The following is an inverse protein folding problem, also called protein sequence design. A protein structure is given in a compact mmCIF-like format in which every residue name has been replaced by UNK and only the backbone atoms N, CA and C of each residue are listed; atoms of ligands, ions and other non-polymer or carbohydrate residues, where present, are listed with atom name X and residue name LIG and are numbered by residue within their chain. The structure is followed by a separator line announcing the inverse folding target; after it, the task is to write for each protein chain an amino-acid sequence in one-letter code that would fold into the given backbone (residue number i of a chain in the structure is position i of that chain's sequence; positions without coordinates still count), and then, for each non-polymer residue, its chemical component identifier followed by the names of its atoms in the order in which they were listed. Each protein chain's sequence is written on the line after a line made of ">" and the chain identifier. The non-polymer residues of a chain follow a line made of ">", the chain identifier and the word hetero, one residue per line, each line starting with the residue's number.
data_IF_320938215970
#
_entry.id   IF_320938215970
#
_cell.length_a   1.000
_cell.length_b   1.000
_cell.length_c   1.000
_cell.angle_alpha   90.00
_cell.angle_beta   90.00
_cell.angle_gamma   90.00
#
_symmetry.space_group_name_H-M   'P 1'
#
loop_
_entity.id
_entity.type
_entity.pdbx_description
1 polymer ?
#
# COMPACT_ATOMS: atom_id res chain seq x y z
N UNK A 1 21.42 5.32 15.19
CA UNK A 1 20.91 4.63 13.69
C UNK A 1 22.10 3.63 13.68
N UNK A 2 23.46 3.67 13.94
CA UNK A 2 24.41 2.86 13.38
C UNK A 2 24.49 1.10 14.35
N UNK A 3 24.02 0.81 15.34
CA UNK A 3 23.62 0.05 16.10
C UNK A 3 22.84 -0.55 16.04
N UNK A 4 21.71 -0.31 15.44
CA UNK A 4 20.52 -1.23 14.98
C UNK A 4 20.62 -2.05 13.50
N UNK A 5 21.49 -1.51 12.55
CA UNK A 5 21.83 -2.34 11.80
C UNK A 5 22.63 -3.24 11.70
N UNK A 6 23.73 -3.50 12.80
CA UNK A 6 24.42 -4.63 12.99
C UNK A 6 23.78 -5.71 13.84
N UNK A 7 22.48 -5.89 14.47
CA UNK A 7 21.88 -6.40 15.61
C UNK A 7 20.67 -7.58 13.81
N UNK A 8 20.55 -6.56 12.84
CA UNK A 8 19.96 -7.51 11.61
C UNK A 8 20.52 -7.84 10.84
N UNK A 9 21.83 -8.43 10.99
CA UNK A 9 22.66 -8.87 9.89
C UNK A 9 23.66 -10.22 10.19
N UNK A 10 23.34 -10.25 11.62
CA UNK A 10 24.08 -11.20 12.61
C UNK A 10 23.57 -12.67 12.23
N UNK A 11 22.10 -12.69 12.26
CA UNK A 11 21.39 -13.52 12.49
C UNK A 11 20.90 -14.61 10.89
N UNK A 12 21.67 -13.45 9.41
CA UNK A 12 21.33 -14.41 8.29
C UNK A 12 22.54 -15.13 7.75
N UNK A 13 23.19 -16.04 8.31
CA UNK A 13 24.57 -16.57 8.22
C UNK A 13 24.50 -17.87 8.89
N UNK A 14 23.95 -18.66 8.98
CA UNK A 14 24.16 -19.83 9.77
C UNK A 14 22.90 -20.52 9.58
N UNK A 15 22.51 -21.33 8.16
CA UNK A 15 21.31 -22.27 8.02
C UNK A 15 21.11 -22.88 6.64
N UNK A 16 22.00 -22.22 5.51
CA UNK A 16 21.55 -22.48 4.30
C UNK A 16 22.41 -23.75 3.48
N UNK A 17 22.27 -24.80 3.82
CA UNK A 17 22.96 -26.08 3.18
C UNK A 17 22.00 -27.42 2.95
N UNK A 18 20.80 -27.28 2.55
CA UNK A 18 19.79 -28.06 2.19
C UNK A 18 19.76 -28.03 0.62
N UNK A 19 20.71 -28.81 -0.34
CA UNK A 19 20.40 -29.30 -1.27
C UNK A 19 19.25 -30.14 -1.67
N UNK A 20 18.31 -28.94 -2.79
CA UNK A 20 16.84 -29.56 -3.19
C UNK A 20 17.53 -30.90 -4.13
N UNK A 21 17.19 -32.20 -3.02
CA UNK A 21 16.99 -33.25 -4.09
C UNK A 21 15.81 -33.41 -4.59
N UNK A 22 16.10 -33.63 -5.94
CA UNK A 22 15.27 -34.37 -7.05
C UNK A 22 13.80 -35.02 -6.25
N UNK A 23 12.41 -34.73 -6.12
CA UNK A 23 11.47 -35.90 -5.63
C UNK A 23 12.34 -37.47 -6.20
N UNK A 24 12.24 -37.84 -5.67
CA UNK A 24 13.18 -39.60 -5.71
C UNK A 24 11.67 -40.45 -6.45
N UNK A 25 11.46 -40.85 -7.69
CA UNK A 25 11.15 -41.45 -8.70
C UNK A 25 10.38 -42.74 -7.48
N UNK A 26 9.21 -42.67 -6.92
CA UNK A 26 8.82 -43.76 -5.92
C UNK A 26 9.09 -45.19 -6.94
N UNK A 27 9.77 -45.82 -7.10
CA UNK A 27 9.67 -46.98 -6.97
C UNK A 27 8.63 -47.48 -6.04
N UNK A 28 7.61 -48.21 -6.15
CA UNK A 28 7.14 -49.31 -5.67
C UNK A 28 8.15 -49.93 -4.76
N UNK A 29 7.66 -50.30 -3.32
CA UNK A 29 8.94 -50.86 -2.97
C UNK A 29 8.84 -52.60 -3.03
N UNK A 30 9.88 -53.37 -3.70
CA UNK A 30 10.04 -54.80 -4.00
C UNK A 30 9.38 -55.43 -3.06
N UNK A 31 9.02 -55.44 -1.76
CA UNK A 31 8.10 -55.79 -0.55
C UNK A 31 7.11 -54.90 -0.11
N UNK A 32 5.65 -55.36 0.57
CA UNK A 32 4.78 -53.85 0.90
C UNK A 32 5.45 -53.90 1.95
N UNK A 33 5.15 -52.91 2.99
CA UNK A 33 5.58 -52.72 4.02
C UNK A 33 5.18 -53.07 4.75
N UNK A 34 5.90 -53.09 6.62
CA UNK A 34 5.45 -53.92 6.86
C UNK A 34 3.93 -53.78 8.01
N UNK A 35 3.06 -54.32 8.08
CA UNK A 35 1.54 -53.90 8.40
C UNK A 35 1.96 -53.20 9.57
N UNK A 36 2.57 -53.10 10.51
CA UNK A 36 2.66 -51.77 11.55
C UNK A 36 3.15 -50.95 10.71
N UNK A 37 3.81 -50.56 9.96
CA UNK A 37 4.11 -49.44 9.13
C UNK A 37 3.39 -48.27 8.24
N UNK A 38 2.11 -49.61 8.08
CA UNK A 38 0.64 -48.79 7.43
C UNK A 38 -0.01 -48.73 8.22
N UNK A 39 -0.01 -49.81 9.51
CA UNK A 39 -1.06 -48.65 10.89
C UNK A 39 -0.68 -47.95 11.27
N UNK A 40 0.58 -47.53 11.24
CA UNK A 40 1.67 -46.46 11.63
C UNK A 40 1.37 -44.85 10.55
N UNK A 41 0.91 -45.48 9.16
CA UNK A 41 0.96 -44.11 8.15
C UNK A 41 -1.10 -44.38 8.08
N UNK A 42 -1.24 -44.93 8.21
CA UNK A 42 -3.10 -45.05 8.41
C UNK A 42 -3.32 -43.88 9.53
N UNK A 43 -2.93 -44.11 10.42
CA UNK A 43 -3.15 -43.56 11.94
C UNK A 43 -2.32 -41.73 11.49
N UNK A 44 -1.57 -41.30 10.85
CA UNK A 44 -1.15 -40.42 10.46
C UNK A 44 -2.41 -39.77 9.63
N UNK A 45 -2.50 -40.56 8.50
CA UNK A 45 -3.06 -40.01 7.48
C UNK A 45 -4.36 -39.38 8.13
N UNK A 46 -5.01 -40.40 8.79
CA UNK A 46 -6.45 -40.01 9.52
C UNK A 46 -6.67 -38.78 10.92
N UNK A 47 -5.54 -38.84 11.46
CA UNK A 47 -4.51 -37.45 12.31
C UNK A 47 -4.54 -36.26 11.53
N UNK A 48 -4.29 -36.08 10.22
CA UNK A 48 -4.16 -34.72 9.02
C UNK A 48 -5.28 -34.96 8.74
N UNK A 49 -6.56 -35.61 8.32
CA UNK A 49 -7.47 -35.73 8.04
C UNK A 49 -8.07 -34.62 8.47
N UNK A 50 -8.19 -35.46 9.75
CA UNK A 50 -9.24 -35.12 10.89
C UNK A 50 -8.72 -33.23 11.60
N UNK A 51 -7.11 -33.25 11.25
CA UNK A 51 -6.60 -31.97 11.48
C UNK A 51 -7.25 -30.71 9.98
N UNK A 52 -7.22 -31.23 9.19
CA UNK A 52 -7.00 -30.26 7.89
C UNK A 52 -9.13 -30.27 7.85
N UNK A 53 -9.89 -31.26 8.13
CA UNK A 53 -11.59 -30.71 8.44
C UNK A 53 -11.42 -29.82 9.45
N UNK A 54 -10.77 -29.72 10.40
CA UNK A 54 -10.86 -28.27 11.15
C UNK A 54 -10.47 -27.05 10.78
N UNK A 55 -9.07 -26.94 10.06
CA UNK A 55 -8.83 -26.02 9.16
C UNK A 55 -9.84 -25.23 8.62
N UNK A 56 -9.36 -23.62 9.28
CA UNK A 56 -11.16 -23.11 8.33
C UNK A 56 -9.70 -22.37 6.87
N UNK A 57 -10.63 -22.15 5.86
CA UNK A 57 -10.12 -21.60 4.54
C UNK A 57 -10.80 -20.44 4.21
N UNK A 58 -9.82 -19.14 5.21
CA UNK A 58 -10.78 -18.12 4.52
C UNK A 58 -10.58 -17.66 3.34
N UNK A 59 -11.07 -16.68 2.99
CA UNK A 59 -11.22 -15.79 1.75
C UNK A 59 -10.07 -14.41 2.16
N UNK A 60 -9.15 -13.53 2.01
CA UNK A 60 -8.85 -12.36 2.10
C UNK A 60 -8.84 -11.89 0.66
N UNK A 61 -9.53 -11.02 0.61
CA UNK A 61 -9.76 -9.95 -0.13
C UNK A 61 -8.17 -8.81 0.11
N UNK A 62 -8.20 -8.56 1.39
CA UNK A 62 -7.10 -7.86 1.92
C UNK A 62 -7.51 -6.24 2.16
N UNK A 63 -6.44 -5.81 3.22
CA UNK A 63 -6.62 -4.97 4.00
C UNK A 63 -7.15 -4.16 3.24
N UNK A 64 -7.53 -2.53 3.40
CA UNK A 64 -7.81 -1.05 2.76
C UNK A 64 -6.44 -0.43 2.08
N UNK A 65 -5.45 -0.35 2.63
CA UNK A 65 -3.96 0.33 2.90
C UNK A 65 -2.63 -1.02 2.40
N UNK A 66 -2.93 -1.88 3.30
CA UNK A 66 -1.74 -2.48 3.04
C UNK A 66 -1.59 -3.60 2.59
N UNK A 67 -0.32 -3.94 1.34
CA UNK A 67 -0.71 -4.20 0.12
C UNK A 67 -0.22 -5.86 0.18
N UNK A 68 -1.09 -6.71 -0.76
CA UNK A 68 -0.46 -8.28 -0.36
C UNK A 68 1.10 -8.66 -1.21
N UNK A 69 2.15 -9.26 -0.21
CA UNK A 69 3.01 -9.85 -0.21
C UNK A 69 2.89 -11.22 -0.95
N UNK A 70 2.17 -11.74 -1.57
CA UNK A 70 1.76 -12.57 -2.75
C UNK A 70 1.62 -12.01 -4.36
N UNK A 71 2.13 -12.53 -5.48
CA UNK A 71 2.35 -12.40 -6.59
C UNK A 71 1.20 -12.70 -6.84
N UNK A 72 0.32 -12.00 -8.26
CA UNK A 72 -0.89 -12.16 -8.86
C UNK A 72 -0.39 -13.62 -9.95
N UNK A 73 -1.44 -14.91 -9.55
CA UNK A 73 -0.66 -16.01 -10.62
C UNK A 73 -0.31 -15.78 -11.61
N UNK A 74 0.44 -16.74 -12.52
CA UNK A 74 0.89 -16.49 -13.80
C UNK A 74 -0.82 -16.47 -14.76
N UNK A 75 -1.24 -15.73 -15.66
CA UNK A 75 -2.36 -15.75 -16.51
C UNK A 75 -3.53 -15.15 -15.89
N UNK A 76 -3.34 -14.73 -14.65
CA UNK A 76 -4.63 -14.04 -14.12
C UNK A 76 -4.38 -12.30 -13.98
N UNK A 77 -5.56 -12.12 -14.25
CA UNK A 77 -5.44 -10.53 -14.57
C UNK A 77 -6.61 -10.18 -13.48
N UNK A 78 -6.43 -9.15 -12.17
CA UNK A 78 -7.28 -8.25 -11.39
C UNK A 78 -7.20 -7.25 -12.24
N UNK A 79 -8.67 -6.47 -11.61
CA UNK A 79 -8.87 -5.28 -11.52
C UNK A 79 -9.65 -5.08 -9.82
N UNK A 80 -9.35 -3.94 -9.43
CA UNK A 80 -9.36 -3.40 -8.36
C UNK A 80 -9.38 -2.01 -8.14
N UNK A 81 -11.54 -1.54 -8.80
CA UNK A 81 -11.42 0.30 -8.44
C UNK A 81 -11.37 -0.07 -6.83
N UNK A 82 -11.01 1.33 -6.71
CA UNK A 82 -11.68 2.05 -5.40
C UNK A 82 -12.09 3.49 -5.26
N UNK A 83 -13.20 3.45 -4.44
CA UNK A 83 -13.66 4.77 -4.56
C UNK A 83 -13.35 5.22 -2.84
N UNK A 84 -12.50 7.20 -2.92
CA UNK A 84 -12.24 7.39 -1.63
C UNK A 84 -13.17 8.62 -2.01
N UNK A 85 -13.59 8.83 -0.22
CA UNK A 85 -14.41 9.96 -0.34
C UNK A 85 -14.24 10.60 1.05
N UNK A 86 -13.24 11.45 0.92
CA UNK A 86 -12.17 12.30 1.82
C UNK A 86 -12.68 13.18 1.99
N UNK A 87 -13.02 13.92 3.55
CA UNK A 87 -12.86 15.37 4.18
C UNK A 87 -11.61 15.47 4.63
N UNK A 88 -11.42 16.65 4.10
CA UNK A 88 -10.25 17.49 5.21
C UNK A 88 -10.39 18.45 6.05
N UNK A 89 -10.57 18.46 7.45
CA UNK A 89 -11.39 19.35 7.72
C UNK A 89 -10.33 20.47 8.44
N UNK A 90 -9.34 19.51 8.98
CA UNK A 90 -8.42 20.48 9.68
C UNK A 90 -6.71 20.04 9.21
N UNK A 91 -5.49 20.84 9.71
CA UNK A 91 -4.01 20.43 9.60
C UNK A 91 -3.97 20.25 10.13
N UNK A 92 -2.90 19.44 11.17
CA UNK A 92 -2.35 19.49 11.90
C UNK A 92 -0.49 20.13 11.26
N UNK A 93 -0.22 21.37 12.67
CA UNK A 93 0.97 22.21 12.33
C UNK A 93 2.54 21.79 12.80
N UNK A 94 3.42 22.40 12.96
CA UNK A 94 4.41 21.97 13.08
C UNK A 94 5.13 21.47 14.88
N UNK A 95 4.11 22.08 15.44
CA UNK A 95 3.30 21.50 17.28
C UNK A 95 2.67 20.12 16.93
N UNK A 96 2.61 19.66 16.04
CA UNK A 96 1.23 18.27 15.91
C UNK A 96 -0.19 19.19 17.19
N UNK A 97 -0.51 19.92 16.48
CA UNK A 97 -1.47 20.76 16.99
C UNK A 97 -2.61 20.72 15.61
N UNK A 98 -4.05 20.02 15.75
CA UNK A 98 -4.78 19.96 14.88
C UNK A 98 -5.36 21.47 14.74
N UNK A 99 -5.31 22.35 13.55
CA UNK A 99 -5.96 23.46 13.31
C UNK A 99 -6.93 23.50 12.01
N UNK A 100 -8.28 23.80 12.07
CA UNK A 100 -9.27 23.64 11.62
C UNK A 100 -9.87 24.89 10.12
N UNK A 101 -9.47 23.96 8.92
CA UNK A 101 -9.44 24.80 8.03
C UNK A 101 -10.78 24.47 7.21
N UNK A 102 -11.18 25.17 6.26
CA UNK A 102 -12.19 25.23 5.39
C UNK A 102 -12.12 23.78 4.98
N UNK A 103 -13.08 22.86 4.91
CA UNK A 103 -13.49 21.47 4.76
C UNK A 103 -13.32 21.72 2.94
N UNK A 104 -11.99 20.47 2.66
CA UNK A 104 -12.01 20.37 1.04
C UNK A 104 -12.50 19.05 1.10
N UNK A 105 -13.26 18.57 -0.14
CA UNK A 105 -13.64 17.61 0.01
C UNK A 105 -12.89 16.68 -1.43
N UNK A 106 -12.70 15.47 -0.82
CA UNK A 106 -12.04 14.98 -2.18
C UNK A 106 -12.99 13.73 -2.89
N UNK A 107 -13.12 13.30 -3.88
CA UNK A 107 -13.90 12.06 -4.56
C UNK A 107 -12.48 11.82 -5.36
N UNK A 108 -12.05 10.61 -5.33
CA UNK A 108 -10.43 9.90 -5.51
C UNK A 108 -11.18 8.78 -6.02
N UNK A 109 -11.87 8.32 -7.37
CA UNK A 109 -11.73 7.12 -7.90
C UNK A 109 -9.92 6.68 -8.43
N UNK A 110 -9.61 5.20 -8.04
CA UNK A 110 -8.70 4.80 -8.46
C UNK A 110 -8.72 3.62 -8.89
N UNK A 111 -8.14 2.91 -9.87
CA UNK A 111 -8.40 1.72 -10.33
C UNK A 111 -6.94 0.81 -10.05
N UNK A 112 -6.62 -0.02 -9.59
CA UNK A 112 -5.65 -1.03 -9.81
C UNK A 112 -6.07 -1.90 -10.68
N UNK A 113 -4.86 -2.41 -12.03
CA UNK A 113 -4.70 -3.26 -13.04
C UNK A 113 -3.70 -3.95 -13.02
N UNK A 114 -3.83 -5.40 -11.99
CA UNK A 114 -2.62 -5.94 -12.00
C UNK A 114 -2.78 -7.10 -12.78
N UNK A 115 -1.21 -7.99 -13.75
CA UNK A 115 -1.39 -9.12 -13.98
C UNK A 115 0.12 -10.16 -13.68
N UNK A 116 -0.21 -11.03 -13.50
CA UNK A 116 0.61 -12.38 -13.39
C UNK A 116 1.30 -12.55 -14.47
N UNK A 117 2.84 -12.24 -14.72
CA UNK A 117 3.17 -13.24 -15.83
C UNK A 117 4.19 -13.98 -15.35
N UNK A 118 4.65 -14.18 -14.82
CA UNK A 118 5.43 -15.18 -13.83
C UNK A 118 5.06 -15.97 -12.65
N UNK A 119 5.22 -16.99 -11.89
CA UNK A 119 5.11 -17.39 -10.39
C UNK A 119 5.91 -16.33 -9.55
N UNK A 120 6.72 -15.61 -10.39
CA UNK A 120 7.91 -14.70 -9.19
C UNK A 120 7.65 -13.53 -9.75
N UNK A 121 6.57 -13.11 -10.82
CA UNK A 121 6.75 -11.62 -11.28
C UNK A 121 5.18 -11.65 -11.21
N UNK A 122 4.75 -10.06 -11.16
CA UNK A 122 3.44 -9.53 -11.49
C UNK A 122 3.90 -7.99 -11.80
N UNK A 123 3.07 -7.71 -12.41
CA UNK A 123 2.89 -5.85 -12.76
C UNK A 123 1.67 -5.37 -12.34
N UNK A 124 1.84 -4.31 -11.57
CA UNK A 124 0.44 -3.20 -11.81
C UNK A 124 0.21 -2.51 -12.06
N UNK A 125 -0.79 -1.61 -12.48
CA UNK A 125 -0.74 -0.29 -13.24
C UNK A 125 -1.74 0.08 -12.40
N UNK A 126 -1.69 1.67 -12.21
CA UNK A 126 -2.25 2.45 -10.88
C UNK A 126 -2.72 3.69 -11.90
N UNK A 127 -4.03 3.52 -11.88
CA UNK A 127 -4.85 4.98 -12.63
C UNK A 127 -5.71 5.94 -11.56
N UNK A 128 -5.37 7.14 -11.63
CA UNK A 128 -6.90 7.72 -10.49
C UNK A 128 -7.14 9.01 -11.24
N UNK A 129 -8.08 9.67 -10.29
CA UNK A 129 -8.90 10.89 -10.31
C UNK A 129 -9.01 11.75 -9.60
N UNK A 130 -9.10 12.86 -9.54
CA UNK A 130 -9.31 13.32 -8.04
C UNK A 130 -10.13 14.44 -8.29
N UNK A 131 -11.62 14.68 -7.74
CA UNK A 131 -12.47 15.18 -7.78
C UNK A 131 -12.34 16.14 -6.88
N UNK A 132 -12.09 17.63 -6.17
CA UNK A 132 -11.77 18.29 -5.15
C UNK A 132 -12.69 19.75 -5.61
N UNK A 133 -13.63 19.56 -4.00
CA UNK A 133 -14.26 21.12 -3.90
C UNK A 133 -13.77 21.28 -2.41
N UNK A 134 -13.77 22.65 -2.49
CA UNK A 134 -13.71 23.83 -1.58
C UNK A 134 -14.35 25.05 -1.75
N UNK A 135 -15.45 25.68 -0.74
CA UNK A 135 -16.11 26.13 -0.65
C UNK A 135 -17.07 26.48 -1.72
N UNK A 136 -16.77 27.42 -2.80
CA UNK A 136 -17.27 27.55 -4.30
C UNK A 136 -16.92 27.24 -5.34
N UNK A 137 -15.68 26.60 -4.79
CA UNK A 137 -14.68 25.98 -6.43
C UNK A 137 -14.39 24.56 -6.05
N UNK A 138 -14.41 23.93 -7.08
CA UNK A 138 -14.35 22.78 -7.49
C UNK A 138 -13.26 22.20 -8.65
N UNK A 139 -12.58 21.12 -8.78
CA UNK A 139 -11.92 21.22 -9.88
C UNK A 139 -12.31 19.32 -10.27
N UNK A 140 -11.81 18.93 -11.54
CA UNK A 140 -11.46 17.46 -11.92
C UNK A 140 -10.53 17.32 -12.88
N UNK A 141 -9.27 16.81 -12.27
CA UNK A 141 -8.43 16.21 -12.92
C UNK A 141 -7.72 14.68 -13.07
N UNK A 142 -7.13 14.39 -13.73
CA UNK A 142 -6.67 12.94 -13.72
C UNK A 142 -5.27 13.12 -12.37
N UNK A 143 -4.88 12.47 -11.78
CA UNK A 143 -3.66 12.19 -11.22
C UNK A 143 -2.49 11.64 -12.06
N UNK A 144 -1.43 11.77 -11.19
CA UNK A 144 -0.16 10.77 -11.76
C UNK A 144 -0.45 9.32 -11.55
N UNK A 145 0.04 8.72 -12.72
CA UNK A 145 0.23 7.27 -13.22
C UNK A 145 1.13 6.95 -12.84
N UNK A 146 0.86 5.60 -11.82
CA UNK A 146 1.70 4.45 -11.72
C UNK A 146 2.21 3.34 -12.38
N UNK A 147 3.59 2.52 -12.42
CA UNK A 147 3.27 1.39 -12.68
C UNK A 147 4.78 0.42 -12.13
N UNK A 148 4.50 -0.52 -11.27
CA UNK A 148 5.62 -1.32 -10.65
C UNK A 148 5.15 -3.03 -10.91
N UNK A 149 6.10 -2.99 -10.86
CA UNK A 149 6.37 -5.13 -11.05
C UNK A 149 6.70 -5.48 -9.00
N UNK A 150 6.38 -6.85 -9.29
CA UNK A 150 6.47 -7.65 -7.81
C UNK A 150 7.11 -8.76 -8.21
N UNK A 151 8.32 -8.98 -7.45
CA UNK A 151 9.32 -9.47 -7.38
C UNK A 151 8.91 -10.52 -5.87
N UNK A 152 8.33 -12.05 -5.92
CA UNK A 152 8.00 -13.19 -5.05
C UNK A 152 9.53 -12.80 -4.48
N UNK A 153 9.96 -12.90 -3.47
CA UNK A 153 11.19 -13.37 -3.13
C UNK A 153 11.10 -14.73 -2.09
N UNK A 154 9.86 -15.02 -1.30
CA UNK A 154 9.57 -15.67 -0.41
C UNK A 154 7.97 -16.27 -0.92
N UNK A 155 7.64 -17.34 -1.41
CA UNK A 155 5.82 -17.78 -1.17
C UNK A 155 5.70 -18.36 0.64
N UNK A 156 4.61 -17.39 0.95
CA UNK A 156 3.99 -18.24 2.33
C UNK A 156 3.81 -19.74 2.58
N UNK A 157 4.74 -20.29 3.75
CA UNK A 157 4.73 -21.81 4.06
C UNK A 157 4.32 -21.70 5.24
N UNK A 158 4.22 -23.30 5.91
CA UNK A 158 3.81 -23.28 7.52
C UNK A 158 4.57 -22.37 8.52
N UNK A 159 5.96 -22.44 7.94
CA UNK A 159 6.64 -22.04 9.30
C UNK A 159 7.37 -20.57 8.55
N UNK A 160 7.22 -20.00 7.27
CA UNK A 160 8.07 -19.31 6.50
C UNK A 160 6.46 -18.06 6.14
N UNK A 161 6.90 -16.45 5.88
CA UNK A 161 5.98 -15.73 5.53
C UNK A 161 6.12 -15.33 4.10
N UNK A 162 4.91 -15.25 3.18
CA UNK A 162 5.50 -14.75 1.99
C UNK A 162 6.15 -12.82 2.11
N UNK A 163 6.99 -13.13 0.63
CA UNK A 163 7.80 -11.94 1.22
C UNK A 163 7.68 -11.70 -0.37
N UNK A 164 7.62 -9.92 -0.93
CA UNK A 164 7.46 -9.49 -2.29
C UNK A 164 8.47 -8.18 -1.77
N UNK A 165 8.95 -7.75 -2.93
CA UNK A 165 9.84 -7.21 -3.24
C UNK A 165 9.27 -6.00 -4.43
N UNK A 166 8.62 -5.03 -4.44
CA UNK A 166 7.96 -4.09 -5.34
C UNK A 166 9.16 -3.11 -5.94
N UNK A 167 9.22 -2.88 -6.83
CA UNK A 167 9.88 -1.24 -7.59
C UNK A 167 8.85 -0.98 -8.27
N UNK A 168 8.28 0.30 -8.28
CA UNK A 168 7.35 0.85 -9.28
C UNK A 168 8.13 2.88 -9.27
N UNK A 169 7.72 3.16 -10.57
CA UNK A 169 7.45 4.36 -11.08
C UNK A 169 6.25 4.92 -11.29
N UNK A 170 6.08 6.36 -10.38
CA UNK A 170 4.87 6.78 -10.70
C UNK A 170 5.62 8.09 -11.80
N UNK A 171 4.47 8.10 -12.92
CA UNK A 171 4.90 9.35 -13.90
C UNK A 171 3.58 10.46 -14.04
N UNK A 172 4.49 11.56 -13.76
CA UNK A 172 4.18 12.99 -13.70
C UNK A 172 2.38 13.21 -14.48
N UNK A 173 1.51 12.59 -14.80
CA UNK A 173 0.57 12.72 -15.55
C UNK A 173 -0.21 13.68 -15.28
N UNK A 174 -0.50 13.99 -13.83
CA UNK A 174 -1.35 15.21 -13.18
C UNK A 174 -0.53 16.17 -13.28
N UNK A 175 -1.79 16.90 -12.96
CA UNK A 175 -1.72 18.69 -13.41
C UNK A 175 -0.57 18.84 -11.67
N UNK A 176 0.23 19.80 -12.69
CA UNK A 176 1.06 20.18 -10.58
C UNK A 176 1.79 21.94 -11.11
N UNK A 177 1.32 22.35 -12.33
CA UNK A 177 1.90 24.18 -12.37
C UNK A 177 0.59 24.66 -13.02
N UNK A 178 0.73 25.99 -13.46
CA UNK A 178 0.00 27.02 -13.70
C UNK A 178 -1.26 26.84 -13.33
N UNK A 179 -1.36 26.18 -11.89
CA UNK A 179 -3.16 26.50 -11.12
C UNK A 179 -3.41 27.50 -11.35
N UNK A 180 -5.22 27.44 -11.12
CA UNK A 180 -5.85 28.73 -11.02
C UNK A 180 -5.68 29.10 -9.46
N UNK A 181 -4.96 30.57 -9.18
CA UNK A 181 -4.99 30.88 -8.10
C UNK A 181 -6.44 31.14 -7.03
N UNK A 182 -7.87 31.36 -8.07
CA UNK A 182 -8.90 31.48 -7.23
C UNK A 182 -9.68 29.78 -6.77
N UNK A 183 -8.85 28.76 -6.88
CA UNK A 183 -9.15 27.69 -6.70
C UNK A 183 -7.83 26.58 -5.71
N UNK A 184 -7.76 27.96 -4.87
CA UNK A 184 -6.15 27.63 -3.55
C UNK A 184 -6.02 26.24 -3.36
N UNK A 185 -5.26 25.98 -4.83
CA UNK A 185 -4.25 24.81 -4.44
C UNK A 185 -5.40 22.75 -5.17
N UNK A 186 -6.57 23.49 -5.09
CA UNK A 186 -7.60 22.42 -4.87
C UNK A 186 -7.42 21.91 -6.63
N UNK A 187 -6.76 22.40 -7.71
CA UNK A 187 -6.96 21.66 -8.75
C UNK A 187 -5.09 20.97 -9.23
N UNK A 188 -4.52 21.29 -8.04
CA UNK A 188 -3.23 20.20 -8.21
C UNK A 188 -3.60 18.86 -7.93
N UNK A 189 -3.34 17.68 -8.75
CA UNK A 189 -3.44 16.32 -8.96
C UNK A 189 -2.35 15.63 -9.04
N UNK A 190 -1.67 16.11 -9.02
CA UNK A 190 -0.32 15.11 -9.65
C UNK A 190 1.34 16.32 -8.86
N UNK A 191 2.21 15.64 -8.94
CA UNK A 191 3.65 16.18 -7.99
C UNK A 191 4.09 16.77 -9.09
N UNK A 192 4.09 16.63 -10.56
CA UNK A 192 4.97 16.80 -11.74
C UNK A 192 6.31 16.05 -11.66
N UNK A 193 6.39 14.98 -10.70
CA UNK A 193 7.98 14.75 -10.31
C UNK A 193 7.87 12.90 -11.26
N UNK A 194 8.89 12.82 -11.68
CA UNK A 194 8.77 11.06 -11.67
C UNK A 194 9.72 10.54 -10.26
N UNK A 195 8.78 9.54 -9.83
CA UNK A 195 8.81 8.64 -8.28
C UNK A 195 9.40 7.93 -8.29
N UNK A 196 10.52 7.18 -7.88
CA UNK A 196 10.98 6.20 -7.90
C UNK A 196 10.32 5.07 -6.17
N UNK A 197 9.59 4.25 -6.40
CA UNK A 197 9.14 3.66 -4.96
C UNK A 197 9.77 2.32 -4.54
N UNK A 198 10.70 1.78 -3.76
CA UNK A 198 10.90 0.49 -3.67
C UNK A 198 9.69 -0.08 -2.54
N UNK A 199 9.38 -0.96 -2.54
CA UNK A 199 8.69 -1.47 -1.36
C UNK A 199 8.84 -2.92 -0.79
N UNK A 200 8.96 -3.04 0.43
CA UNK A 200 9.16 -4.79 0.72
C UNK A 200 7.85 -4.85 1.68
N UNK A 201 7.33 -5.63 1.05
CA UNK A 201 5.79 -6.47 1.32
C UNK A 201 5.88 -8.51 2.19
N UNK A 202 5.31 -8.21 3.59
CA UNK A 202 5.32 -9.26 4.46
C UNK A 202 4.39 -9.44 4.67
N UNK A 203 3.50 -10.78 4.50
CA UNK A 203 2.37 -11.40 4.92
C UNK A 203 2.50 -12.60 5.41
N UNK A 204 1.89 -13.11 6.71
CA UNK A 204 1.30 -14.43 7.18
C UNK A 204 0.39 -14.81 7.59
N UNK A 205 -0.21 -15.97 7.13
CA UNK A 205 -1.55 -16.08 8.19
C UNK A 205 -1.19 -17.17 9.42
N UNK A 206 -1.22 -16.66 10.18
CA UNK A 206 -1.17 -17.15 11.55
C UNK A 206 -2.25 -17.75 12.54
N UNK A 207 -2.34 -19.20 12.63
CA UNK A 207 -3.36 -20.51 13.12
C UNK A 207 -2.58 -20.40 14.55
N UNK A 208 -3.81 -19.32 15.01
CA UNK A 208 -3.56 -19.33 16.87
C UNK A 208 -4.56 -20.61 17.36
N UNK A 209 -5.60 -20.47 16.27
CA UNK A 209 -6.86 -21.52 16.59
C UNK A 209 -7.47 -21.91 15.28
N UNK A 210 -7.14 -23.07 14.98
CA UNK A 210 -7.47 -24.07 13.28
C UNK A 210 -8.82 -23.27 12.99
N UNK A 211 -9.54 -22.91 13.47
CA UNK A 211 -10.41 -22.51 13.18
C UNK A 211 -11.08 -21.16 12.69
N UNK A 212 -10.20 -20.28 13.24
CA UNK A 212 -10.32 -19.10 13.18
C UNK A 212 -9.01 -17.92 12.91
N UNK A 213 -8.02 -18.49 11.98
CA UNK A 213 -6.78 -17.65 11.88
C UNK A 213 -6.75 -16.09 11.56
N UNK A 214 -6.29 -15.58 11.45
CA UNK A 214 -5.44 -14.52 11.09
C UNK A 214 -4.65 -13.96 10.15
N UNK A 215 -5.14 -13.30 9.28
CA UNK A 215 -3.70 -12.80 8.29
C UNK A 215 -3.06 -11.60 9.03
N UNK A 216 -1.89 -11.44 9.22
CA UNK A 216 -1.01 -10.13 9.33
C UNK A 216 -0.42 -10.23 8.08
N UNK A 217 -0.62 -8.58 7.55
CA UNK A 217 0.22 -7.99 6.38
C UNK A 217 1.49 -6.91 7.25
N UNK A 218 2.24 -6.54 6.34
CA UNK A 218 3.29 -5.72 6.73
C UNK A 218 3.59 -4.92 5.43
N UNK A 219 3.94 -3.69 5.39
CA UNK A 219 4.59 -3.00 4.40
C UNK A 219 5.71 -1.58 4.46
N UNK A 220 6.90 -1.93 4.30
CA UNK A 220 7.88 -0.95 4.06
C UNK A 220 7.78 -0.08 2.73
N UNK A 221 7.53 1.21 2.47
CA UNK A 221 8.02 1.76 1.02
C UNK A 221 8.93 2.87 1.12
N UNK A 222 9.65 3.28 0.04
CA UNK A 222 11.33 4.52 0.29
C UNK A 222 10.89 4.87 -0.97
N UNK A 223 10.27 6.32 -1.24
CA UNK A 223 9.99 6.95 -2.33
C UNK A 223 10.93 8.13 -2.99
N UNK A 224 11.46 8.30 -3.62
CA UNK A 224 12.04 9.06 -4.25
C UNK A 224 12.25 9.73 -5.38
N UNK A 225 11.72 10.98 -4.95
CA UNK A 225 11.40 12.03 -6.08
C UNK A 225 11.69 12.36 -6.72
N UNK A 226 12.26 12.78 -8.12
CA UNK A 226 13.12 13.36 -9.45
C UNK A 226 12.98 14.88 -8.96
N UNK A 227 13.98 15.88 -9.46
CA UNK A 227 13.72 17.41 -9.30
C UNK A 227 12.73 17.93 -10.13
N UNK A 228 11.44 18.54 -10.03
CA UNK A 228 10.91 19.44 -10.74
C UNK A 228 10.92 20.51 -11.27
N UNK A 229 11.06 21.23 -12.33
CA UNK A 229 10.92 22.88 -12.85
C UNK A 229 9.51 23.19 -12.48
N UNK A 230 9.33 24.58 -11.80
CA UNK A 230 7.91 24.60 -11.80
C UNK A 230 7.55 26.12 -12.29
N UNK A 231 6.59 26.25 -12.57
CA UNK A 231 6.25 27.68 -12.93
C UNK A 231 4.69 28.41 -12.68
N UNK A 232 4.91 29.42 -11.80
CA UNK A 232 3.70 30.09 -11.83
C UNK A 232 3.40 29.17 -10.06
N UNK A 233 1.80 29.51 -10.35
CA UNK A 233 0.95 28.42 -8.44
C UNK A 233 1.31 27.22 -9.15
N UNK A 234 1.66 26.38 -8.92
CA UNK A 234 2.15 25.26 -8.49
C UNK A 234 1.68 23.94 -7.07
N UNK A 235 2.09 22.90 -7.37
CA UNK A 235 1.45 21.80 -6.62
C UNK A 235 2.21 22.17 -4.84
N UNK A 236 3.63 22.56 -4.89
CA UNK A 236 4.49 23.32 -4.06
C UNK A 236 4.11 24.40 -3.67
N UNK A 237 3.39 25.26 -4.14
CA UNK A 237 3.30 26.55 -3.68
C UNK A 237 3.04 27.58 -4.78
N UNK A 238 3.92 28.65 -4.59
CA UNK A 238 4.36 29.34 -5.54
C UNK A 238 3.18 30.34 -5.72
N UNK A 239 3.71 31.62 -6.86
CA UNK A 239 3.36 32.87 -6.90
C UNK A 239 3.04 33.24 -8.46
N UNK A 240 2.80 34.42 -8.29
CA UNK A 240 2.95 35.07 -10.17
C UNK A 240 4.02 35.68 -9.84
N UNK A 241 4.66 35.11 -10.64
CA UNK A 241 6.07 35.70 -11.55
C UNK A 241 7.27 33.90 -11.20
N UNK A 242 6.41 33.46 -10.27
CA UNK A 242 7.24 31.80 -9.77
C UNK A 242 7.97 31.19 -11.10
N UNK A 243 9.58 30.99 -10.83
CA UNK A 243 10.07 30.31 -11.69
C UNK A 243 11.49 29.53 -11.21
N UNK A 244 11.28 28.28 -10.86
CA UNK A 244 12.56 27.66 -10.85
C UNK A 244 12.70 26.19 -10.83
N UNK A 245 13.13 25.34 -9.81
CA UNK A 245 13.28 24.26 -9.50
C UNK A 245 13.47 23.48 -8.20
N UNK A 246 12.00 22.96 -7.96
CA UNK A 246 12.07 22.06 -6.63
C UNK A 246 12.33 20.62 -6.54
N UNK A 247 12.83 20.43 -5.47
CA UNK A 247 13.28 19.03 -5.02
C UNK A 247 12.49 18.84 -4.16
N UNK A 248 11.19 17.75 -4.37
CA UNK A 248 10.64 17.22 -3.51
C UNK A 248 11.18 16.22 -2.17
N UNK A 249 11.13 15.74 -0.99
CA UNK A 249 11.55 15.32 -0.25
C UNK A 249 11.34 13.61 0.12
N UNK A 250 12.52 12.90 -0.08
CA UNK A 250 12.44 11.38 -0.27
C UNK A 250 10.98 11.07 0.92
N UNK A 251 10.19 10.00 0.86
CA UNK A 251 9.46 9.63 1.46
C UNK A 251 9.82 8.04 1.88
N UNK A 252 9.28 8.06 3.35
CA UNK A 252 8.65 6.62 3.79
C UNK A 252 7.41 6.09 4.03
N UNK A 253 6.74 4.80 4.16
CA UNK A 253 5.75 4.71 4.42
C UNK A 253 5.74 3.15 5.36
N UNK A 254 5.07 3.28 6.04
CA UNK A 254 4.88 1.90 6.64
C UNK A 254 3.39 1.79 7.54
N UNK A 255 3.01 0.49 6.65
CA UNK A 255 1.42 -0.03 6.62
C UNK A 255 1.75 -1.59 7.62
N UNK A 256 0.48 -1.70 8.44
CA UNK A 256 0.47 -2.80 8.80
C UNK A 256 -1.23 -3.29 9.21
N UNK A 257 -1.45 -4.37 9.04
CA UNK A 257 -2.60 -5.15 9.18
C UNK A 257 -2.84 -6.09 9.78
N UNK A 258 -4.21 -6.52 10.56
CA UNK A 258 -4.73 -7.71 11.13
C UNK A 258 -5.97 -7.77 10.03
N UNK A 259 -5.98 -8.67 9.32
CA UNK A 259 -7.40 -9.05 8.89
C UNK A 259 -7.94 -10.86 9.71
N UNK A 260 -9.27 -10.51 10.53
CA UNK A 260 -9.91 -11.77 11.21
C UNK A 260 -11.08 -12.36 10.65
N UNK A 261 -11.18 -13.31 9.98
CA UNK A 261 -11.86 -14.08 9.38
C UNK A 261 -12.67 -14.95 10.36
N UNK A 262 -14.41 -14.04 10.44
CA UNK A 262 -15.56 -15.18 11.11
C UNK A 262 -16.06 -16.27 10.33
N UNK A 263 -16.11 -15.84 9.25
CA UNK A 263 -16.96 -16.92 8.09
C UNK A 263 -15.73 -16.92 7.06
N UNK A 264 -16.08 -17.87 6.05
CA UNK A 264 -14.81 -17.84 4.75
C UNK A 264 -15.36 -16.74 3.66
N UNK A 265 -16.65 -16.05 4.00
CA UNK A 265 -17.32 -15.32 2.98
C UNK A 265 -16.75 -13.48 3.97
N UNK A 266 -16.53 -13.88 4.87
CA UNK A 266 -16.86 -12.61 6.61
C UNK A 266 -15.30 -12.36 6.67
N UNK A 267 -14.99 -11.04 6.39
CA UNK A 267 -13.49 -10.82 7.14
C UNK A 267 -13.60 -9.02 7.95
N UNK A 268 -13.04 -9.19 8.95
CA UNK A 268 -12.62 -7.91 9.39
C UNK A 268 -11.34 -7.24 9.02
N UNK A 269 -11.05 -6.14 8.79
CA UNK A 269 -9.63 -5.95 8.12
C UNK A 269 -9.60 -4.49 9.39
N UNK A 270 -8.19 -4.05 9.75
CA UNK A 270 -7.59 -2.94 10.64
C UNK A 270 -6.27 -2.73 10.09
N UNK A 271 -6.17 -1.46 9.17
CA UNK A 271 -4.51 -1.41 8.81
C UNK A 271 -4.21 -0.37 10.02
N UNK A 272 -3.09 0.35 10.47
CA UNK A 272 -2.63 1.10 10.71
C UNK A 272 -1.45 1.78 9.89
N UNK A 273 -1.14 2.93 9.71
CA UNK A 273 -0.58 3.41 8.48
C UNK A 273 0.20 4.38 8.74
N UNK A 274 1.73 4.31 8.70
CA UNK A 274 2.26 5.55 9.34
C UNK A 274 3.43 5.57 8.05
N UNK A 275 3.44 7.92 7.75
CA UNK A 275 3.86 7.82 6.64
C UNK A 275 4.97 9.27 7.19
N UNK A 276 5.70 8.86 6.44
CA UNK A 276 6.94 10.49 6.71
C UNK A 276 7.66 11.03 5.27
N UNK A 277 7.48 12.60 5.12
CA UNK A 277 8.13 12.95 4.14
C UNK A 277 9.17 13.98 4.77
N UNK A 278 10.30 14.27 4.10
CA UNK A 278 11.34 14.74 4.09
C UNK A 278 11.16 16.03 3.46
N UNK A 279 11.64 17.13 3.98
CA UNK A 279 11.34 18.74 3.40
C UNK A 279 11.35 18.88 2.16
N UNK A 280 10.66 20.03 1.56
CA UNK A 280 11.07 19.96 0.22
C UNK A 280 11.86 21.50 -0.11
N UNK A 281 12.58 21.43 -0.87
CA UNK A 281 13.93 22.41 -1.15
C UNK A 281 13.30 23.23 -2.39
N UNK A 282 13.49 24.77 -2.84
CA UNK A 282 13.27 25.09 -3.50
C UNK A 282 14.78 26.08 -3.75
N UNK A 283 14.95 26.31 -5.13
CA UNK A 283 15.66 26.73 -5.93
C UNK A 283 15.21 27.89 -7.36
N UNK A 284 15.58 29.11 -6.81
CA UNK A 284 15.11 30.01 -7.87
C UNK A 284 14.05 31.06 -7.65
N UNK A 285 13.59 31.85 -8.61
CA UNK A 285 12.63 33.04 -8.20
C UNK A 285 11.32 32.43 -7.47
N UNK A 286 10.95 33.02 -6.21
CA UNK A 286 9.94 32.59 -5.64
C UNK A 286 8.77 33.01 -5.99
N UNK A 287 8.57 34.21 -6.49
CA UNK A 287 7.36 35.27 -7.12
C UNK A 287 6.10 35.90 -6.20
N UNK A 288 5.40 36.46 -5.92
CA UNK A 288 4.62 36.85 -5.36
C UNK A 288 3.41 36.77 -5.29
N UNK A 289 2.70 36.44 -3.89
CA UNK A 289 1.33 36.44 -3.69
C UNK A 289 0.32 37.46 -4.36
N UNK A 290 -1.16 37.61 -4.47
CA UNK A 290 -1.96 38.32 -5.15
C UNK A 290 -1.58 39.72 -4.19
N UNK A 291 -1.24 39.60 -3.07
CA UNK A 291 -1.31 40.60 -1.88
C UNK A 291 0.44 41.30 -2.03
N UNK A 292 1.03 40.95 -2.90
CA UNK A 292 1.98 41.52 -3.35
C UNK A 292 3.29 40.43 -1.85
N UNK A 293 2.83 40.07 -1.37
CA UNK A 293 4.16 39.28 -0.34
C UNK A 293 4.87 38.27 -1.07
N UNK A 294 5.87 37.83 -1.13
CA UNK A 294 6.57 36.94 -1.48
C UNK A 294 6.27 35.35 -1.45
N UNK A 295 5.51 34.64 -2.07
CA UNK A 295 5.38 33.27 -2.06
C UNK A 295 6.18 32.12 -1.89
N UNK A 296 4.91 31.41 -0.81
CA UNK A 296 5.77 30.36 -0.42
C UNK A 296 5.87 28.87 -1.62
N UNK A 297 6.98 28.27 -1.47
CA UNK A 297 7.59 27.54 -2.02
C UNK A 297 8.00 26.28 -2.11
N UNK A 298 7.37 25.41 -1.57
CA UNK A 298 8.04 23.99 -0.81
C UNK A 298 7.49 23.81 0.29
N UNK A 299 8.23 23.20 1.57
CA UNK A 299 7.57 23.21 2.45
C UNK A 299 8.57 22.25 3.87
N UNK A 300 8.19 22.51 5.08
CA UNK A 300 9.02 21.38 5.76
C UNK A 300 8.56 19.81 5.52
N UNK A 301 9.30 19.11 6.69
CA UNK A 301 9.46 17.51 6.72
C UNK A 301 7.77 17.53 7.69
N UNK A 302 6.88 16.36 7.09
CA UNK A 302 5.88 15.87 7.63
C UNK A 302 5.72 14.35 7.90
N UNK A 303 5.03 13.94 8.72
CA UNK A 303 4.51 12.81 9.08
C UNK A 303 3.19 12.81 9.62
N UNK A 304 2.22 11.63 9.67
CA UNK A 304 0.85 11.53 9.90
C UNK A 304 0.94 9.55 9.98
N UNK A 305 0.12 9.37 10.90
CA UNK A 305 -0.17 8.15 11.47
C UNK A 305 -1.59 8.71 11.53
N UNK A 306 -1.68 6.80 10.75
CA UNK A 306 -3.39 6.83 10.33
C UNK A 306 -3.96 5.58 10.70
N UNK A 307 -5.32 5.41 11.14
CA UNK A 307 -6.38 4.02 10.69
C UNK A 307 -6.94 3.97 10.00
N UNK A 308 -7.38 2.94 9.31
CA UNK A 308 -8.84 2.22 8.36
C UNK A 308 -9.07 0.90 8.87
N UNK A 309 -10.13 0.76 10.19
CA UNK A 309 -10.84 0.24 10.01
C UNK A 309 -11.76 -0.74 8.90
N UNK A 310 -12.04 -2.24 8.80
CA UNK A 310 -12.78 -2.16 7.54
C UNK A 310 -13.72 -3.33 7.26
N UNK A 311 -14.63 -3.63 6.48
CA UNK A 311 -14.94 -5.12 6.43
C UNK A 311 -15.12 -5.66 4.95
N UNK A 312 -14.41 -7.21 4.82
CA UNK A 312 -14.80 -7.55 3.68
C UNK A 312 -15.92 -8.54 3.29
N UNK A 313 -16.03 -8.91 2.38
CA UNK A 313 -17.21 -9.82 1.86
C UNK A 313 -16.79 -10.66 0.90
N UNK A 314 -16.56 -11.49 1.00
CA UNK A 314 -16.32 -12.48 -0.47
C UNK A 314 -17.03 -13.47 -0.95
N UNK A 315 -18.19 -12.81 -1.86
CA UNK A 315 -18.82 -13.93 -2.21
C UNK A 315 -18.39 -15.13 -3.17
N UNK A 316 -17.43 -15.28 -3.47
CA UNK A 316 -16.71 -15.85 -4.24
C UNK A 316 -15.01 -15.87 -3.94
N UNK A 317 -13.84 -16.37 -4.73
CA UNK A 317 -12.59 -16.74 -4.80
C UNK A 317 -11.83 -15.87 -5.47
N UNK A 318 -13.49 -15.59 -6.23
CA UNK A 318 -12.35 -14.88 -7.87
C UNK A 318 -13.25 -12.88 -7.24
N UNK A 319 -13.56 -12.45 -6.81
CA UNK A 319 -14.82 -11.49 -6.06
C UNK A 319 -14.87 -11.22 -4.72
N UNK A 320 -13.99 -9.98 -4.17
CA UNK A 320 -14.79 -9.55 -2.85
C UNK A 320 -14.74 -7.50 -2.73
N UNK A 321 -15.67 -7.54 -2.00
CA UNK A 321 -16.07 -6.03 -1.55
C UNK A 321 -15.38 -6.36 -0.39
N UNK A 322 -15.03 -4.41 -0.19
CA UNK A 322 -14.47 -3.81 1.00
C UNK A 322 -14.81 -2.50 1.16
N UNK A 323 -15.29 -2.35 2.51
CA UNK A 323 -15.78 -0.86 2.64
C UNK A 323 -14.96 -0.82 4.01
N UNK A 324 -14.87 0.32 4.01
CA UNK A 324 -14.26 1.15 5.37
C UNK A 324 -13.94 2.70 5.83
N UNK A 325 -13.46 2.91 6.68
CA UNK A 325 -12.95 4.09 7.23
C UNK A 325 -11.47 4.54 7.07
N UNK A 326 -11.17 5.53 7.07
CA UNK A 326 -9.67 5.94 6.70
C UNK A 326 -9.48 7.13 7.67
N UNK A 327 -9.02 7.09 9.01
CA UNK A 327 -8.57 8.52 9.49
C UNK A 327 -7.93 9.10 10.11
N UNK A 328 -6.94 10.11 10.04
CA UNK A 328 -5.81 10.52 11.10
C UNK A 328 -6.05 10.32 12.56
N UNK A 329 -4.97 10.14 13.13
CA UNK A 329 -4.76 9.50 14.69
C UNK A 329 -4.37 10.87 14.98
N UNK A 330 -3.10 11.18 14.15
CA UNK A 330 -1.78 12.30 14.61
C UNK A 330 -1.08 12.87 13.59
N UNK A 331 -0.37 13.75 13.26
CA UNK A 331 0.54 14.11 12.61
C UNK A 331 1.05 15.58 12.53
N UNK A 332 2.24 16.07 11.69
CA UNK A 332 3.11 16.87 12.00
C UNK A 332 3.04 17.59 10.39
N UNK A 333 2.54 19.12 10.54
CA UNK A 333 2.86 19.76 8.56
C UNK A 333 1.59 18.81 8.01
N UNK A 334 0.80 18.11 7.84
CA UNK A 334 0.27 16.93 7.88
C UNK A 334 -1.68 17.45 7.42
N UNK A 335 -2.24 16.78 6.60
CA UNK A 335 -3.84 17.04 6.70
C UNK A 335 -4.53 16.27 7.92
N UNK A 336 -5.47 16.93 8.82
CA UNK A 336 -6.01 16.02 9.62
C UNK A 336 -7.83 15.81 8.49
N UNK A 337 -8.10 14.06 8.51
CA UNK A 337 -8.59 13.61 7.50
C UNK A 337 -9.52 12.73 8.27
N UNK A 338 -11.12 12.77 7.50
CA UNK A 338 -11.55 11.31 7.61
C UNK A 338 -12.18 11.17 6.05
N UNK A 339 -12.41 9.44 6.06
CA UNK A 339 -12.21 9.10 4.41
C UNK A 339 -13.00 7.80 4.74
N UNK A 340 -14.54 7.84 3.90
CA UNK A 340 -15.04 6.19 3.87
C UNK A 340 -14.01 5.82 2.11
N UNK A 341 -13.87 4.37 2.40
CA UNK A 341 -13.67 3.88 1.07
C UNK A 341 -14.49 2.55 0.83
N UNK A 342 -14.24 2.52 -0.60
CA UNK A 342 -15.32 1.31 -0.90
C UNK A 342 -14.22 0.50 -1.98
N UNK A 343 -14.18 -0.80 -2.11
CA UNK A 343 -13.59 -1.18 -3.43
C UNK A 343 -14.32 -2.43 -3.55
N UNK A 344 -13.63 -2.96 -4.89
CA UNK A 344 -14.30 -4.53 -5.51
C UNK A 344 -12.76 -4.91 -6.12
N UNK A 345 -12.91 -6.67 -5.60
CA UNK A 345 -11.41 -6.69 -6.51
C UNK A 345 -12.71 -7.89 -7.16
N UNK A 346 -11.58 -8.20 -8.65
CA UNK A 346 -12.31 -9.70 -9.24
C UNK A 346 -10.71 -9.82 -10.30
N UNK A 347 -10.83 -10.83 -10.39
CA UNK A 347 -9.55 -11.44 -10.48
C UNK A 347 -9.88 -12.72 -11.85
N UNK A 348 -9.50 -12.71 -12.52
CA UNK A 348 -10.18 -13.89 -13.94
C UNK A 348 -8.62 -14.00 -14.29
#
# INVERSE_FOLDING_TARGET
>A
MKKLLTLLLIISSALFAHTIEPLPSQKLPDHPPPLKAVDEQLEQAQRDFDTARKMFNPWYAGPLLTPSANNVPPGQFVVQPYLFIKNTFAQFNGNRKSVNIKDIWTINPLCLFQMGWFSWLDFTITAQGFYNIQSNQDSFYWGDTSLSWGIQLLKEEPYRPAVRLSIGESFPTGRYEKLNPAKNGIDATGSGAYTTTISLNVSKVIWWVLDHPFAWRFSLNYSIPTTVQVNRYNAYGGGIGTNGRVRPGNGIAVDTSIELSFTQKWVLAIDLAYTYANHTTFSGHKGRTPAGGIASVGGPSNDNLSCAPALEYNPSDHLGFLAGVWFTITGRNSSDFIAGILTMYYAW
#
